data_IF_807395825178
#
_entry.id   IF_807395825178
#
_cell.length_a   1.000
_cell.length_b   1.000
_cell.length_c   1.000
_cell.angle_alpha   90.00
_cell.angle_beta   90.00
_cell.angle_gamma   90.00
#
_symmetry.space_group_name_H-M   'P 1'
#
loop_
_entity.id
_entity.type
_entity.pdbx_description
1 polymer ?
#
# COMPACT_ATOMS: atom_id res chain seq x y z
N UNK A 1 -35.42 50.32 -3.80
CA UNK A 1 -35.36 48.73 -4.73
C UNK A 1 -33.71 48.90 -5.01
N UNK A 2 -33.10 48.10 -3.57
CA UNK A 2 -33.32 46.90 -3.20
C UNK A 2 -32.58 45.47 -4.17
N UNK A 3 -31.77 45.12 -3.57
CA UNK A 3 -31.33 43.73 -3.96
C UNK A 3 -29.77 43.70 -5.18
N UNK A 4 -28.74 43.15 -4.98
CA UNK A 4 -28.05 42.19 -3.54
C UNK A 4 -26.75 41.37 -4.31
N UNK A 5 -25.78 41.48 -3.34
CA UNK A 5 -25.51 40.45 -3.34
C UNK A 5 -24.78 39.28 -3.92
N UNK A 6 -24.17 38.98 -4.18
CA UNK A 6 -23.34 37.74 -4.66
C UNK A 6 -21.97 37.80 -4.65
N UNK A 7 -21.29 38.18 -2.85
CA UNK A 7 -20.01 37.19 -2.89
C UNK A 7 -20.25 35.91 -2.68
N UNK A 8 -19.37 36.19 -4.25
CA UNK A 8 -18.95 34.36 -4.32
C UNK A 8 -17.77 34.25 -3.03
N UNK A 9 -18.09 33.75 -1.89
CA UNK A 9 -17.22 33.00 -0.98
C UNK A 9 -16.30 31.65 -1.89
N UNK A 10 -15.01 32.03 -1.72
CA UNK A 10 -14.21 30.93 -2.13
C UNK A 10 -14.93 29.91 -1.56
N UNK A 11 -14.96 28.42 -2.31
CA UNK A 11 -14.80 27.07 -1.59
C UNK A 11 -13.60 27.13 -0.15
N UNK A 12 -14.57 27.09 1.43
CA UNK A 12 -13.40 26.75 2.08
C UNK A 12 -12.19 25.76 1.82
N UNK A 13 -11.36 26.25 1.78
CA UNK A 13 -9.85 25.42 1.60
C UNK A 13 -10.00 23.95 2.52
N UNK A 14 -10.04 23.49 2.22
CA UNK A 14 -9.91 21.46 2.71
C UNK A 14 -8.20 21.79 2.84
N UNK A 15 -8.15 21.78 4.59
CA UNK A 15 -6.47 22.04 4.40
C UNK A 15 -5.93 20.90 3.78
N UNK A 16 -5.15 20.80 3.00
CA UNK A 16 -4.18 19.22 2.37
C UNK A 16 -4.25 18.55 3.25
N UNK A 17 -4.49 17.21 3.80
CA UNK A 17 -3.96 16.35 4.72
C UNK A 17 -2.59 16.51 4.72
N UNK A 18 -1.66 16.44 6.45
CA UNK A 18 -0.53 16.28 6.88
C UNK A 18 0.25 14.72 6.31
N UNK A 19 0.90 14.77 5.10
CA UNK A 19 1.63 13.39 4.57
C UNK A 19 2.53 13.15 5.31
N UNK A 20 2.92 11.89 5.68
CA UNK A 20 4.08 10.86 6.30
C UNK A 20 4.09 9.49 5.29
N UNK A 21 5.50 9.99 4.39
CA UNK A 21 6.17 8.98 3.68
C UNK A 21 6.50 7.76 4.39
N UNK A 22 6.21 6.67 3.86
CA UNK A 22 6.92 5.62 3.99
C UNK A 22 7.65 4.83 3.68
N UNK A 23 8.66 5.94 2.95
CA UNK A 23 9.74 5.53 1.82
C UNK A 23 10.80 4.85 2.19
N UNK A 24 11.07 4.50 3.83
CA UNK A 24 12.63 4.06 4.02
C UNK A 24 12.78 2.51 3.28
N UNK A 25 13.51 1.70 4.36
CA UNK A 25 13.73 0.46 4.28
C UNK A 25 12.76 -0.60 4.27
N UNK A 26 12.23 -0.93 3.09
CA UNK A 26 11.40 -2.11 3.46
C UNK A 26 11.82 -3.58 3.61
N UNK A 27 11.50 -4.28 4.13
CA UNK A 27 11.54 -5.64 4.13
C UNK A 27 11.25 -6.46 3.12
N UNK A 28 11.58 -7.27 1.99
CA UNK A 28 10.82 -8.07 1.02
C UNK A 28 11.22 -9.93 1.77
N UNK A 29 10.20 -10.44 1.44
CA UNK A 29 10.83 -11.80 1.47
C UNK A 29 9.87 -12.78 0.88
N UNK A 30 9.79 -13.35 -0.37
CA UNK A 30 9.51 -14.13 -0.98
C UNK A 30 8.91 -15.39 -0.53
N UNK A 31 7.83 -15.68 -1.08
CA UNK A 31 7.17 -16.92 -0.14
C UNK A 31 6.62 -17.54 -0.63
N UNK A 32 6.91 -18.02 -1.98
CA UNK A 32 6.61 -18.62 -3.29
C UNK A 32 6.44 -18.43 -4.53
N UNK A 33 6.85 -18.96 -6.08
CA UNK A 33 6.35 -19.17 -6.92
C UNK A 33 5.32 -19.37 -7.33
N UNK A 34 4.54 -18.84 -7.76
CA UNK A 34 3.15 -18.71 -8.33
C UNK A 34 2.52 -19.68 -9.68
N UNK A 35 1.55 -19.82 -10.06
CA UNK A 35 0.82 -19.48 -11.34
C UNK A 35 -0.51 -20.09 -11.14
N UNK A 36 -1.19 -19.01 -12.43
CA UNK A 36 -2.38 -18.89 -12.48
C UNK A 36 -3.22 -20.13 -13.33
N UNK A 37 -3.89 -20.73 -12.40
CA UNK A 37 -4.88 -21.49 -13.25
C UNK A 37 -5.98 -21.13 -14.02
N UNK A 38 -6.69 -21.96 -14.98
CA UNK A 38 -7.61 -21.98 -15.98
C UNK A 38 -9.21 -21.38 -14.95
N UNK A 39 -8.94 -21.89 -13.48
CA UNK A 39 -10.30 -21.08 -13.12
C UNK A 39 -10.67 -19.97 -12.12
N UNK A 40 -8.89 -19.15 -12.52
CA UNK A 40 -8.55 -17.85 -11.31
C UNK A 40 -7.83 -17.88 -10.30
N UNK A 41 -7.24 -19.03 -9.85
CA UNK A 41 -7.19 -19.28 -8.56
C UNK A 41 -4.97 -19.33 -9.22
N UNK A 42 -4.87 -18.64 -8.23
CA UNK A 42 -3.09 -18.59 -7.73
C UNK A 42 -2.60 -19.69 -7.19
N UNK A 43 -2.21 -20.34 -7.37
CA UNK A 43 -1.44 -21.73 -6.66
C UNK A 43 0.11 -21.50 -6.83
N UNK A 44 0.37 -22.12 -5.45
CA UNK A 44 2.02 -22.34 -5.23
C UNK A 44 2.14 -23.09 -6.13
N UNK A 45 3.86 -22.92 -6.83
CA UNK A 45 4.88 -24.39 -7.87
C UNK A 45 6.02 -24.30 -6.77
N UNK A 46 6.40 -25.33 -6.63
CA UNK A 46 7.60 -25.88 -6.34
C UNK A 46 9.03 -25.11 -7.14
N UNK A 47 10.15 -24.82 -6.42
CA UNK A 47 11.20 -23.89 -7.16
C UNK A 47 11.89 -23.50 -5.74
N UNK A 48 13.41 -23.02 -6.02
CA UNK A 48 14.11 -21.93 -5.14
C UNK A 48 13.68 -20.73 -5.55
N UNK A 49 13.41 -20.47 -4.22
CA UNK A 49 12.81 -18.95 -4.00
C UNK A 49 14.19 -18.12 -3.84
N UNK A 50 14.46 -16.87 -4.51
CA UNK A 50 15.44 -16.18 -4.45
C UNK A 50 15.73 -15.29 -2.54
N UNK A 51 16.97 -15.23 -2.15
CA UNK A 51 16.94 -14.77 -0.92
C UNK A 51 16.28 -13.38 -0.27
N UNK A 52 15.55 -13.57 1.06
CA UNK A 52 14.69 -12.13 1.54
C UNK A 52 16.20 -11.19 1.91
N UNK A 53 15.92 -9.67 1.31
CA UNK A 53 16.04 -8.92 1.57
C UNK A 53 15.60 -6.79 2.12
N UNK A 54 16.16 -6.22 1.60
CA UNK A 54 15.58 -4.93 1.60
C UNK A 54 15.74 -4.22 0.35
N UNK A 55 14.75 -3.33 0.48
CA UNK A 55 14.69 -2.57 -0.74
C UNK A 55 13.76 -1.37 -0.68
N UNK A 56 13.58 -0.28 -1.20
CA UNK A 56 13.33 1.19 -1.92
C UNK A 56 12.18 0.93 -2.02
N UNK A 57 11.01 1.97 -1.70
CA UNK A 57 9.78 1.88 -2.29
C UNK A 57 9.32 3.27 -2.65
N UNK A 58 9.11 3.72 -3.64
CA UNK A 58 8.21 2.90 -4.66
C UNK A 58 9.17 1.97 -5.61
N UNK A 59 8.99 1.07 -6.11
CA UNK A 59 10.35 0.17 -7.11
C UNK A 59 9.38 -1.26 -7.19
N UNK A 60 9.55 -1.95 -8.58
CA UNK A 60 9.18 -3.23 -8.38
C UNK A 60 10.16 -3.67 -8.31
N UNK A 61 10.37 -5.13 -8.00
CA UNK A 61 10.71 -6.34 -7.27
C UNK A 61 12.42 -6.74 -8.47
N UNK A 62 12.17 -6.06 -9.84
CA UNK A 62 13.63 -6.62 -10.62
C UNK A 62 14.50 -6.54 -10.05
N UNK A 63 14.93 -5.22 -9.53
CA UNK A 63 16.60 -5.69 -8.78
C UNK A 63 16.42 -6.53 -7.51
N UNK A 64 15.83 -6.90 -6.97
CA UNK A 64 15.55 -7.73 -5.46
C UNK A 64 15.68 -9.17 -6.26
N UNK A 65 14.56 -9.54 -7.40
CA UNK A 65 13.85 -11.26 -7.20
C UNK A 65 14.00 -11.35 -8.76
N UNK A 66 14.26 -10.52 -9.72
CA UNK A 66 14.99 -10.75 -11.18
C UNK A 66 13.55 -10.18 -11.97
N UNK A 67 13.45 -9.80 -13.07
CA UNK A 67 12.28 -9.43 -14.18
C UNK A 67 11.52 -10.40 -14.05
N UNK A 68 11.77 -11.76 -14.31
CA UNK A 68 11.10 -12.67 -14.61
C UNK A 68 10.45 -13.93 -13.33
N UNK A 69 10.76 -13.16 -12.22
CA UNK A 69 10.39 -13.97 -10.85
C UNK A 69 8.51 -13.83 -10.78
N UNK A 70 7.65 -14.71 -10.64
CA UNK A 70 6.34 -14.97 -10.89
C UNK A 70 6.24 -15.54 -9.28
N UNK A 71 5.24 -14.93 -8.12
CA UNK A 71 5.23 -15.23 -7.24
C UNK A 71 4.68 -14.58 -5.81
N UNK A 72 4.52 -14.61 -5.14
CA UNK A 72 3.96 -14.22 -3.97
C UNK A 72 5.70 -13.93 -2.86
N UNK A 73 4.90 -12.64 -2.43
CA UNK A 73 6.29 -11.79 -1.80
C UNK A 73 5.48 -10.67 -0.80
N UNK A 74 6.08 -11.44 0.63
CA UNK A 74 6.04 -10.07 1.45
C UNK A 74 6.75 -8.73 1.62
N UNK A 75 6.24 -7.79 1.64
CA UNK A 75 7.07 -6.66 1.97
C UNK A 75 6.45 -6.16 3.68
N UNK A 76 7.24 -5.88 4.59
CA UNK A 76 7.33 -5.04 5.84
C UNK A 76 8.07 -4.26 5.82
N UNK A 77 7.10 -3.23 6.84
CA UNK A 77 7.66 -2.27 7.16
C UNK A 77 7.22 -1.68 8.44
N UNK A 78 8.28 -1.45 9.67
CA UNK A 78 8.18 -1.06 10.55
C UNK A 78 8.10 0.22 10.61
N UNK A 79 6.89 1.16 11.29
CA UNK A 79 7.14 2.12 11.95
C UNK A 79 6.65 3.04 13.02
N UNK A 80 6.85 4.09 13.71
CA UNK A 80 6.23 4.55 14.82
C UNK A 80 4.97 5.17 14.68
N UNK A 81 4.56 5.53 15.81
CA UNK A 81 2.96 6.53 15.46
C UNK A 81 3.45 7.98 15.44
N UNK A 82 3.40 8.61 14.29
CA UNK A 82 3.18 9.76 14.40
C UNK A 82 2.94 10.62 15.50
N UNK A 83 3.72 12.14 15.86
CA UNK A 83 3.35 12.73 17.01
C UNK A 83 2.96 13.91 17.07
N UNK A 84 2.04 14.33 17.84
CA UNK A 84 0.69 15.45 17.84
C UNK A 84 -0.50 14.91 17.22
N UNK A 85 -0.81 13.61 17.16
CA UNK A 85 -1.98 13.10 16.92
C UNK A 85 -3.32 13.00 17.81
N UNK A 86 -4.05 13.83 17.55
CA UNK A 86 -5.68 13.67 18.15
C UNK A 86 -5.98 12.50 18.06
N UNK A 87 -6.85 12.47 19.38
CA UNK A 87 -7.86 10.63 19.05
C UNK A 87 -8.75 10.81 18.06
N UNK A 88 -9.02 11.76 17.81
CA UNK A 88 -10.00 12.56 16.67
C UNK A 88 -9.88 12.56 15.77
N UNK A 89 -8.57 12.71 14.97
CA UNK A 89 -8.14 13.34 13.92
C UNK A 89 -8.33 11.63 12.87
N UNK A 90 -8.69 12.22 11.79
CA UNK A 90 -8.82 10.90 10.63
C UNK A 90 -7.04 10.59 10.03
N UNK A 91 -7.64 9.39 10.09
CA UNK A 91 -5.92 8.79 9.61
C UNK A 91 -6.35 7.62 8.55
N UNK A 92 -6.14 7.82 7.27
CA UNK A 92 -5.80 6.96 6.14
C UNK A 92 -4.43 6.82 5.79
N UNK A 93 -4.27 5.43 5.75
CA UNK A 93 -3.21 4.91 4.94
C UNK A 93 -3.42 4.66 3.44
N UNK A 94 -2.48 4.96 2.73
CA UNK A 94 -2.72 5.22 1.46
C UNK A 94 -1.83 4.40 0.58
N UNK A 95 -2.16 3.32 -0.20
CA UNK A 95 -1.15 2.94 -1.25
C UNK A 95 -1.44 3.14 -2.63
N UNK A 96 -0.49 4.02 -2.83
CA UNK A 96 -0.86 4.84 -4.42
C UNK A 96 -0.84 3.64 -5.69
N UNK A 97 0.05 2.81 -5.73
CA UNK A 97 -0.28 1.86 -6.80
C UNK A 97 0.68 0.53 -6.56
N UNK A 98 0.21 -0.59 -7.05
CA UNK A 98 1.12 -1.78 -6.72
C UNK A 98 0.72 -2.41 -8.08
N UNK A 99 1.54 -3.50 -8.49
CA UNK A 99 1.47 -4.73 -9.41
C UNK A 99 1.12 -5.84 -8.94
N UNK A 100 0.31 -7.23 -9.17
CA UNK A 100 0.10 -8.50 -8.51
C UNK A 100 -1.35 -7.55 -8.18
N UNK A 101 -1.76 -9.14 -6.99
CA UNK A 101 -3.27 -8.74 -6.14
C UNK A 101 -2.56 -8.76 -4.83
N UNK A 102 -2.88 -8.15 -4.08
CA UNK A 102 -2.73 -7.57 -2.82
C UNK A 102 -3.26 -8.15 -1.44
N UNK A 103 -2.67 -8.71 -0.31
CA UNK A 103 -3.32 -8.31 1.00
C UNK A 103 -3.18 -7.29 1.47
N UNK A 104 -3.46 -6.30 2.50
CA UNK A 104 -3.03 -5.11 3.17
C UNK A 104 -3.09 -5.52 4.46
N UNK A 105 -2.43 -5.52 5.51
CA UNK A 105 -2.61 -5.69 7.05
C UNK A 105 -1.76 -4.95 7.69
N UNK A 106 -2.57 -4.37 8.75
CA UNK A 106 -1.66 -3.18 9.96
C UNK A 106 -1.40 -3.88 11.39
N UNK A 107 -0.34 -4.02 11.86
CA UNK A 107 -0.24 -4.63 13.39
C UNK A 107 -0.88 -6.05 13.38
N UNK A 108 -0.91 -7.22 12.04
CA UNK A 108 -1.46 -8.49 12.19
C UNK A 108 -3.02 -7.93 12.13
N UNK A 109 -3.78 -7.02 11.92
CA UNK A 109 -5.17 -6.67 11.58
C UNK A 109 -5.21 -6.60 9.77
N UNK A 110 -5.50 -7.51 9.10
CA UNK A 110 -6.46 -7.34 7.98
C UNK A 110 -6.92 -5.92 7.34
N UNK A 111 -6.54 -5.15 6.63
CA UNK A 111 -6.81 -3.80 6.01
C UNK A 111 -8.29 -4.00 4.92
N UNK A 112 -7.39 -4.92 4.19
CA UNK A 112 -8.23 -5.29 3.09
C UNK A 112 -7.84 -5.39 1.75
N UNK A 113 -8.07 -5.67 0.40
CA UNK A 113 -7.49 -6.44 -0.56
C UNK A 113 -7.09 -5.09 -1.70
N UNK A 114 -6.07 -5.81 -2.36
CA UNK A 114 -6.37 -4.65 -3.90
C UNK A 114 -5.79 -5.83 -4.72
N UNK A 115 -6.80 -5.15 -5.95
CA UNK A 115 -6.65 -6.42 -7.21
C UNK A 115 -5.63 -5.50 -8.17
N UNK A 116 -4.95 -6.01 -8.86
CA UNK A 116 -4.12 -6.00 -9.66
C UNK A 116 -5.12 -4.39 -10.94
N UNK A 117 -4.10 -3.80 -11.38
CA UNK A 117 -4.73 -2.59 -11.91
C UNK A 117 -6.05 -1.70 -11.14
N UNK A 118 -6.11 -1.99 -9.77
CA UNK A 118 -6.68 -0.71 -9.14
C UNK A 118 -5.44 0.39 -8.85
N UNK A 119 -6.51 1.68 -8.84
CA UNK A 119 -5.73 2.80 -8.45
C UNK A 119 -5.75 3.36 -7.10
N UNK A 120 -5.13 3.90 -6.63
CA UNK A 120 -5.15 4.58 -5.26
C UNK A 120 -5.83 4.38 -4.61
N UNK A 121 -5.85 2.84 -3.48
CA UNK A 121 -6.34 2.77 -2.19
C UNK A 121 -6.49 3.28 -1.08
N UNK A 122 -7.20 3.66 -0.41
CA UNK A 122 -6.97 3.66 0.84
C UNK A 122 -8.20 3.21 2.12
N UNK A 123 -6.87 3.20 3.33
CA UNK A 123 -7.89 2.55 4.52
C UNK A 123 -7.92 3.15 5.84
N UNK A 124 -9.23 3.18 6.48
CA UNK A 124 -8.86 4.19 7.53
C UNK A 124 -8.49 3.59 8.52
N UNK A 125 -7.30 3.88 9.07
CA UNK A 125 -6.56 3.68 10.77
C UNK A 125 -6.47 4.46 11.61
N UNK A 126 -7.65 5.29 11.71
CA UNK A 126 -7.84 6.04 12.88
C UNK A 126 -8.19 5.09 13.96
N UNK A 127 -7.27 5.69 15.32
CA UNK A 127 -7.23 4.79 16.51
C UNK A 127 -6.54 3.48 16.13
N UNK A 128 -6.16 2.92 15.04
CA UNK A 128 -5.74 1.20 15.15
C UNK A 128 -3.92 1.71 15.47
N UNK A 129 -3.47 2.81 14.99
CA UNK A 129 -2.03 2.99 15.27
C UNK A 129 -1.48 2.96 16.63
N UNK A 130 -0.70 2.34 16.88
CA UNK A 130 0.26 1.49 18.13
C UNK A 130 1.79 2.17 18.42
N UNK A 131 2.56 2.83 19.24
CA UNK A 131 3.33 3.40 19.16
C UNK A 131 4.37 2.63 18.55
N UNK A 132 4.62 1.62 17.85
CA UNK A 132 5.36 0.08 17.00
C UNK A 132 3.71 -0.04 15.73
N UNK A 133 4.24 -0.14 14.81
CA UNK A 133 3.84 0.09 14.00
C UNK A 133 4.02 -0.97 12.65
N UNK A 134 3.59 -2.08 12.46
CA UNK A 134 4.01 -2.72 11.54
C UNK A 134 3.27 -3.31 10.27
N UNK A 135 3.58 -2.65 8.95
CA UNK A 135 2.58 -2.47 7.79
C UNK A 135 3.17 -3.83 7.24
N UNK A 136 2.27 -4.44 6.63
CA UNK A 136 2.12 -5.55 5.75
C UNK A 136 1.35 -5.50 4.73
N UNK A 137 2.22 -6.21 3.42
CA UNK A 137 1.42 -5.71 2.01
C UNK A 137 2.36 -7.20 1.76
N UNK A 138 1.38 -8.57 0.91
CA UNK A 138 1.74 -9.64 0.54
C UNK A 138 0.91 -9.49 -1.15
N UNK A 139 1.89 -9.45 -1.80
CA UNK A 139 1.59 -9.16 -3.44
C UNK A 139 1.82 -11.02 -3.76
N UNK A 140 1.06 -11.27 -4.45
CA UNK A 140 0.90 -12.31 -5.50
C UNK A 140 0.93 -11.74 -6.88
N UNK A 141 1.98 -12.45 -7.83
CA UNK A 141 2.28 -12.16 -9.13
C UNK A 141 2.57 -13.11 -10.13
N UNK A 142 1.40 -14.19 -10.23
CA UNK A 142 1.53 -15.82 -10.82
C UNK A 142 1.82 -15.44 -12.19
N UNK A 143 2.40 -16.74 -12.80
CA UNK A 143 3.06 -16.62 -14.19
C UNK A 143 1.38 -17.23 -14.71
N UNK A 144 1.26 -16.99 -15.74
CA UNK A 144 0.30 -16.56 -17.11
C UNK A 144 -1.06 -15.74 -16.11
N UNK A 145 -0.62 -14.82 -15.34
CA UNK A 145 -1.34 -13.57 -15.15
C UNK A 145 -1.43 -12.88 -16.49
N UNK A 146 -2.04 -12.16 -16.33
CA UNK A 146 -2.79 -10.59 -17.16
C UNK A 146 -1.70 -9.66 -17.22
N UNK A 147 -0.70 -9.46 -15.80
CA UNK A 147 0.37 -8.28 -15.91
C UNK A 147 1.53 -8.93 -16.04
N UNK A 148 2.03 -8.39 -17.42
CA UNK A 148 3.36 -8.63 -18.03
C UNK A 148 4.94 -8.54 -17.46
N UNK A 149 4.55 -7.31 -16.35
CA UNK A 149 6.07 -6.55 -15.80
C UNK A 149 6.21 -7.50 -14.28
N UNK A 150 7.31 -6.50 -13.82
CA UNK A 150 7.96 -7.06 -12.49
C UNK A 150 6.65 -6.76 -10.78
N UNK A 151 6.09 -7.54 -10.46
CA UNK A 151 5.44 -7.04 -9.50
C UNK A 151 6.09 -6.59 -8.13
N UNK A 152 5.42 -5.69 -7.23
CA UNK A 152 6.01 -5.14 -6.18
C UNK A 152 5.17 -3.88 -6.38
N UNK A 153 5.91 -2.57 -4.87
CA UNK A 153 4.95 -1.63 -4.40
C UNK A 153 5.46 -0.73 -5.70
N UNK A 154 4.76 0.04 -6.72
CA UNK A 154 4.98 0.81 -7.86
C UNK A 154 5.13 2.23 -7.38
N UNK A 155 3.84 2.85 -6.30
CA UNK A 155 3.43 3.87 -5.82
C UNK A 155 3.99 4.12 -4.36
N UNK A 156 3.69 5.58 -4.31
CA UNK A 156 4.17 6.00 -2.57
C UNK A 156 2.97 5.43 -1.63
N UNK A 157 3.44 4.45 -0.61
CA UNK A 157 3.14 4.50 0.37
C UNK A 157 2.97 5.82 1.33
N UNK A 158 1.91 5.93 2.08
CA UNK A 158 2.38 6.98 3.03
C UNK A 158 0.27 6.91 3.73
N UNK A 159 0.95 7.49 5.11
CA UNK A 159 -0.23 8.02 5.66
C UNK A 159 -0.64 9.89 5.71
N UNK A 160 -1.94 9.72 5.30
CA UNK A 160 -2.99 11.06 5.18
C UNK A 160 -3.70 11.15 6.65
N UNK A 161 -3.16 12.18 7.11
CA UNK A 161 -3.45 13.02 8.59
C UNK A 161 -4.72 14.17 8.19
N UNK A 162 -6.00 13.99 8.66
CA UNK A 162 -6.74 14.84 8.02
C UNK A 162 -6.62 15.83 9.75
N UNK A 163 -7.22 17.32 9.61
CA UNK A 163 -7.73 18.10 10.73
C UNK A 163 -8.54 17.30 11.16
N UNK A 164 -8.62 17.50 12.78
CA UNK A 164 -10.38 16.96 13.23
C UNK A 164 -10.91 18.00 13.35
N UNK A 165 -12.23 17.88 12.87
CA UNK A 165 -13.35 18.48 12.44
C UNK A 165 -13.96 19.15 14.08
#
# INVERSE_FOLDING_TARGET
MSSNLSDSQPLSADKSPHVIRLHGPWRYQPLALTELQANGDSIEIGGELPPAGTVKIPGDWTDSLGAEFRGRVLYSRPFGQPTNIDDHQRIDLVLAKLRGNAQIALNGESLGQIESGDESQRFDVTGRLLARNELRVEIDLPRGGPEQGAGGIVGSVQLEIYEAK
#
